data_IF_962124432107
#
_entry.id   IF_962124432107
#
_cell.length_a   1.000
_cell.length_b   1.000
_cell.length_c   1.000
_cell.angle_alpha   90.00
_cell.angle_beta   90.00
_cell.angle_gamma   90.00
#
_symmetry.space_group_name_H-M   'P 1'
#
loop_
_entity.id
_entity.type
_entity.pdbx_description
1 polymer ?
#
# COMPACT_ATOMS: atom_id res chain seq x y z
N UNK A 1 18.32 -9.02 -0.24
CA UNK A 1 17.57 -7.47 0.36
C UNK A 1 16.14 -7.78 0.50
N UNK A 2 15.78 -6.47 1.98
CA UNK A 2 14.83 -6.47 2.15
C UNK A 2 14.14 -4.74 1.25
N UNK A 3 12.58 -5.65 1.30
CA UNK A 3 11.73 -4.50 0.24
C UNK A 3 12.11 -3.24 0.95
N UNK A 4 11.70 -2.56 0.69
CA UNK A 4 11.55 -0.91 0.60
C UNK A 4 10.08 -0.49 0.80
N UNK A 5 9.41 0.11 1.29
CA UNK A 5 8.08 0.91 1.25
C UNK A 5 8.34 2.49 1.06
N UNK A 6 8.00 2.63 -0.17
CA UNK A 6 7.92 4.31 -0.51
C UNK A 6 6.37 4.83 -1.11
N UNK A 7 6.55 6.23 -0.88
CA UNK A 7 5.12 6.85 -1.13
C UNK A 7 5.32 8.07 -2.13
N UNK A 8 3.96 7.92 -3.22
CA UNK A 8 4.21 9.28 -3.86
C UNK A 8 3.43 9.96 -3.09
N UNK A 9 3.69 11.41 -3.03
CA UNK A 9 2.76 12.39 -2.14
C UNK A 9 1.44 12.56 -2.09
N UNK A 10 0.92 12.22 -3.50
CA UNK A 10 -0.77 12.02 -3.18
C UNK A 10 -0.96 11.05 -2.10
N UNK A 11 -0.12 9.92 -2.13
CA UNK A 11 -0.68 8.36 -0.99
C UNK A 11 -0.27 9.32 0.25
N UNK A 12 0.47 10.07 0.59
CA UNK A 12 1.25 10.65 2.12
C UNK A 12 -0.07 11.94 2.07
N UNK A 13 -0.57 12.37 1.06
CA UNK A 13 -1.66 13.51 1.35
C UNK A 13 -3.32 12.45 1.84
N UNK A 14 -3.37 11.67 1.25
CA UNK A 14 -4.64 11.17 1.71
C UNK A 14 -4.26 10.64 2.93
N UNK A 15 -2.50 10.00 3.01
CA UNK A 15 -2.52 8.89 4.62
C UNK A 15 -3.05 10.13 5.73
N UNK A 16 -2.51 11.84 5.47
CA UNK A 16 -2.39 12.50 6.53
C UNK A 16 -4.22 12.62 6.87
N UNK A 17 -5.44 12.38 6.18
CA UNK A 17 -6.26 12.61 6.05
C UNK A 17 -7.28 12.32 7.14
N UNK A 18 -6.50 10.65 7.38
CA UNK A 18 -7.35 9.69 8.16
C UNK A 18 -6.64 10.27 9.63
N UNK A 19 -7.51 8.90 10.64
CA UNK A 19 -7.03 9.59 12.24
C UNK A 19 -5.44 9.05 12.23
N UNK A 20 -5.19 9.56 13.60
CA UNK A 20 -4.03 9.27 13.74
C UNK A 20 -3.71 7.48 14.00
N UNK A 21 -4.73 6.98 14.54
CA UNK A 21 -4.89 5.35 15.03
C UNK A 21 -4.78 4.67 13.63
N UNK A 22 -5.70 5.49 12.55
CA UNK A 22 -5.71 4.66 11.00
C UNK A 22 -4.17 4.73 10.65
N UNK A 23 -3.72 5.95 10.56
CA UNK A 23 -2.34 6.13 10.35
C UNK A 23 -0.96 5.36 10.61
N UNK A 24 -1.19 5.00 12.38
CA UNK A 24 -0.32 4.28 12.36
C UNK A 24 -0.30 2.67 11.98
N UNK A 25 -1.41 2.45 11.73
CA UNK A 25 -1.80 1.17 11.45
C UNK A 25 -1.46 0.67 10.14
N UNK A 26 -2.03 0.99 9.10
CA UNK A 26 -1.13 1.53 8.03
C UNK A 26 0.35 1.54 8.04
N UNK A 27 0.98 2.51 8.27
CA UNK A 27 2.76 2.69 8.16
C UNK A 27 2.91 1.59 9.12
N UNK A 28 2.32 1.01 9.97
CA UNK A 28 3.08 0.03 11.20
C UNK A 28 3.10 -1.41 10.09
N UNK A 29 2.05 -1.93 9.27
CA UNK A 29 1.41 -3.06 8.37
C UNK A 29 2.90 -2.68 7.36
N UNK A 30 2.47 -1.75 6.88
CA UNK A 30 3.73 -1.86 5.49
C UNK A 30 5.34 -2.16 6.23
N UNK A 31 5.49 -1.52 7.40
CA UNK A 31 6.81 -1.74 7.75
C UNK A 31 6.95 -2.90 8.52
N UNK A 32 5.92 -3.43 9.13
CA UNK A 32 6.29 -5.03 9.63
C UNK A 32 5.95 -6.38 9.02
N UNK A 33 5.00 -6.15 7.74
CA UNK A 33 4.71 -6.95 6.91
C UNK A 33 4.77 -6.55 5.59
N UNK A 34 5.45 -5.86 4.89
CA UNK A 34 6.02 -5.43 3.81
C UNK A 34 6.95 -5.23 3.55
N UNK A 35 8.05 -4.44 4.33
CA UNK A 35 9.15 -3.99 4.33
C UNK A 35 10.21 -5.19 5.02
N UNK A 36 9.83 -6.54 4.29
CA UNK A 36 10.70 -7.65 5.09
C UNK A 36 11.63 -7.91 3.58
N UNK A 37 12.28 -9.26 3.87
CA UNK A 37 13.05 -10.16 2.73
C UNK A 37 11.65 -11.07 1.91
N UNK A 38 11.10 -10.95 2.41
CA UNK A 38 9.65 -11.74 1.61
C UNK A 38 8.76 -11.37 0.86
N UNK A 39 8.36 -11.95 -0.07
CA UNK A 39 7.24 -11.49 -1.28
C UNK A 39 6.47 -10.29 -1.20
N UNK A 40 6.48 -9.27 -1.50
CA UNK A 40 5.20 -8.80 -0.73
C UNK A 40 3.99 -8.96 -1.27
N UNK A 41 3.89 -9.76 -2.35
CA UNK A 41 2.68 -10.49 -3.42
C UNK A 41 2.44 -11.90 -2.43
N UNK A 42 2.56 -12.36 -1.34
CA UNK A 42 2.46 -13.35 -0.43
C UNK A 42 1.28 -12.52 0.54
N UNK A 43 0.95 -11.60 0.51
CA UNK A 43 -0.28 -10.67 1.07
C UNK A 43 -0.72 -9.91 0.16
N UNK A 44 -1.86 -10.10 0.21
CA UNK A 44 -2.94 -8.39 -0.62
C UNK A 44 -3.33 -9.36 -1.55
N UNK A 45 -3.32 -8.73 -2.35
CA UNK A 45 -4.51 -9.17 -3.98
C UNK A 45 -3.80 -8.40 -5.62
N UNK A 46 -3.76 -8.77 -6.57
CA UNK A 46 -3.72 -8.22 -7.61
C UNK A 46 -5.29 -7.49 -7.93
N UNK A 47 -4.94 -5.74 -8.35
CA UNK A 47 -6.13 -5.34 -8.93
C UNK A 47 -6.25 -5.46 -10.45
N UNK A 48 -7.84 -5.81 -10.81
CA UNK A 48 -8.10 -5.76 -12.49
C UNK A 48 -8.42 -4.87 -13.06
N UNK A 49 -8.88 -4.73 -14.64
CA UNK A 49 -9.20 -4.09 -15.55
C UNK A 49 -8.30 -2.88 -15.69
N UNK A 50 -8.62 -1.63 -15.30
CA UNK A 50 -8.33 -0.58 -15.55
C UNK A 50 -7.13 -0.22 -14.42
N UNK A 51 -6.79 -0.89 -13.62
CA UNK A 51 -5.70 -0.95 -12.61
C UNK A 51 -4.85 -2.17 -12.38
N UNK A 52 -4.73 -3.23 -13.83
CA UNK A 52 -4.16 -4.14 -13.95
C UNK A 52 -2.71 -3.75 -14.07
N UNK A 53 -1.89 -4.42 -12.96
CA UNK A 53 -0.58 -4.03 -12.64
C UNK A 53 -0.25 -3.54 -11.51
N UNK A 54 -1.83 -2.96 -10.36
CA UNK A 54 -1.18 -2.63 -9.38
C UNK A 54 -1.73 -3.43 -8.43
N UNK A 55 -0.95 -3.69 -7.11
CA UNK A 55 -1.56 -4.80 -6.04
C UNK A 55 -2.44 -3.99 -4.79
N UNK A 56 -3.22 -4.60 -4.07
CA UNK A 56 -3.91 -3.80 -2.63
C UNK A 56 -3.39 -4.20 -1.74
N UNK A 57 -3.49 -3.92 -0.71
CA UNK A 57 -3.58 -4.40 1.11
C UNK A 57 -4.64 -3.99 1.55
N UNK A 58 -5.62 -4.47 2.42
CA UNK A 58 -6.30 -4.45 3.03
C UNK A 58 -5.90 -4.36 4.66
N UNK A 59 -6.10 -3.08 4.98
CA UNK A 59 -5.84 -3.02 6.74
C UNK A 59 -7.09 -1.85 6.88
N UNK A 60 -7.75 -3.17 7.73
CA UNK A 60 -9.20 -2.70 8.84
C UNK A 60 -10.10 -2.35 7.69
N UNK A 61 -10.37 -0.92 7.55
CA UNK A 61 -11.72 -0.59 6.48
C UNK A 61 -10.81 0.03 4.85
N UNK A 62 -10.00 0.27 5.32
CA UNK A 62 -8.88 0.95 4.22
C UNK A 62 -7.86 0.03 3.37
N UNK A 63 -7.99 0.53 2.02
CA UNK A 63 -7.63 -0.35 1.23
C UNK A 63 -6.21 1.06 1.00
N UNK A 64 -5.27 0.10 0.50
CA UNK A 64 -3.62 0.55 -0.07
C UNK A 64 -3.23 -0.19 -1.27
N UNK A 65 -2.90 0.83 -2.16
CA UNK A 65 -2.81 0.57 -3.46
C UNK A 65 -1.35 0.61 -3.70
N UNK A 66 -0.58 -0.32 -4.30
CA UNK A 66 1.05 0.02 -4.44
C UNK A 66 1.10 -0.44 -6.05
N UNK A 67 2.26 -0.25 -5.96
CA UNK A 67 3.21 -0.69 -7.30
C UNK A 67 4.44 -1.64 -6.76
N UNK A 68 4.53 -3.00 -7.42
CA UNK A 68 5.27 -3.29 -6.70
C UNK A 68 6.34 -3.39 -7.74
N UNK A 69 7.80 -2.86 -7.25
CA UNK A 69 8.56 -2.47 -8.58
C UNK A 69 10.15 -3.78 -8.09
N UNK A 70 10.03 -4.79 -9.05
CA UNK A 70 11.04 -6.30 -8.59
C UNK A 70 12.05 -5.33 -8.93
N UNK A 71 12.52 -5.23 -9.80
CA UNK A 71 14.01 -4.41 -10.46
C UNK A 71 14.24 -3.67 -9.20
N UNK A 72 13.99 -2.57 -8.43
CA UNK A 72 14.32 -1.66 -7.39
C UNK A 72 14.22 -2.52 -6.04
N UNK A 73 13.37 -3.34 -6.08
CA UNK A 73 12.79 -4.03 -4.57
C UNK A 73 12.28 -2.79 -4.21
N UNK A 74 10.74 -2.22 -4.23
CA UNK A 74 10.46 -1.26 -4.01
C UNK A 74 8.99 -1.32 -4.18
N UNK A 75 8.17 -1.03 -2.67
CA UNK A 75 6.87 -1.12 -2.75
C UNK A 75 6.37 0.11 -3.07
N UNK A 76 5.93 0.93 -4.13
CA UNK A 76 5.43 1.93 -4.34
C UNK A 76 4.33 2.17 -3.60
N UNK A 77 3.47 2.84 -2.97
CA UNK A 77 2.44 3.43 -2.16
C UNK A 77 2.11 4.27 -2.98
N UNK A 78 0.44 4.03 -4.07
CA UNK A 78 0.16 4.73 -4.80
C UNK A 78 -1.53 5.87 -4.37
N UNK A 79 -1.91 5.04 -3.42
CA UNK A 79 -3.03 5.22 -2.86
C UNK A 79 -3.70 4.85 -2.02
N UNK A 80 -4.35 5.43 -0.88
CA UNK A 80 -4.72 5.56 0.61
C UNK A 80 -6.33 5.83 0.61
N UNK A 81 -6.95 4.87 0.89
CA UNK A 81 -8.38 5.65 0.96
C UNK A 81 -9.27 4.42 2.08
N UNK A 82 -10.21 5.16 2.18
CA UNK A 82 -11.62 3.95 2.42
C UNK A 82 -11.08 3.21 1.09
N UNK A 83 -12.02 2.02 1.55
CA UNK A 83 -12.92 0.61 1.18
C UNK A 83 -14.00 0.95 -0.30
N UNK A 84 -14.29 2.24 0.09
CA UNK A 84 -15.71 2.97 -0.26
C UNK A 84 -15.23 3.80 -1.52
N UNK A 85 -13.98 4.85 -1.46
CA UNK A 85 -13.47 5.84 -1.93
C UNK A 85 -12.16 5.21 -2.79
N UNK A 86 -11.53 4.68 -2.43
CA UNK A 86 -10.25 4.69 -2.98
C UNK A 86 -10.22 4.20 -4.20
N UNK A 87 -11.25 3.37 -4.87
CA UNK A 87 -11.16 3.48 -6.26
C UNK A 87 -11.66 4.42 -7.45
N UNK A 88 -12.48 5.20 -6.33
CA UNK A 88 -12.94 6.54 -7.54
C UNK A 88 -11.80 7.69 -8.05
#
# INVERSE_FOLDING_TARGET
MAWRVEWEDKAVKELKKLDARAQRNIVGYLREKIATEDDPRRLGDPLRKDLKGLWKYRIGSYRIICSIEDQKVIVLVVRVGHRRNVYK
#
